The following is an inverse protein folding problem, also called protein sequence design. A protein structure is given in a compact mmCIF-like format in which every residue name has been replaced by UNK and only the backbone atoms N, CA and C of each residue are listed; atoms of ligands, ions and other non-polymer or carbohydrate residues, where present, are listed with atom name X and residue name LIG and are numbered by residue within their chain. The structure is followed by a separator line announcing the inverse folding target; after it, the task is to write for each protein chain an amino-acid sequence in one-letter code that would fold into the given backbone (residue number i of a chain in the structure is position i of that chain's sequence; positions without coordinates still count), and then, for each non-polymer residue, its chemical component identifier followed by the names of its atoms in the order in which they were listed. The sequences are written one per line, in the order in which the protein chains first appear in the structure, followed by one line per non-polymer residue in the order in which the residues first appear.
data_IF_106083189175
#
_entry.id   IF_106083189175
#
_cell.length_a   1.000
_cell.length_b   1.000
_cell.length_c   1.000
_cell.angle_alpha   90.00
_cell.angle_beta   90.00
_cell.angle_gamma   90.00
#
_symmetry.space_group_name_H-M   'P 1'
#
loop_
_entity.id
_entity.type
_entity.pdbx_description
1 polymer ?
#
# COMPACT_ATOMS: atom_id res chain seq x y z
N UNK A 1 -7.18 -24.92 -12.85
CA UNK A 1 -8.34 -23.98 -13.62
C UNK A 1 -8.41 -22.66 -13.27
N UNK A 2 -7.50 -21.45 -13.37
CA UNK A 2 -7.43 -20.45 -13.16
C UNK A 2 -8.88 -19.70 -13.28
N UNK A 3 -9.79 -18.55 -12.41
CA UNK A 3 -10.92 -18.10 -13.03
C UNK A 3 -10.27 -16.85 -13.63
N UNK A 4 -10.04 -17.01 -14.73
CA UNK A 4 -10.08 -15.25 -15.89
C UNK A 4 -11.25 -14.70 -15.35
N UNK A 5 -11.35 -12.93 -15.08
CA UNK A 5 -11.73 -12.14 -14.93
C UNK A 5 -11.43 -10.80 -14.03
N UNK A 6 -10.98 -9.78 -13.84
CA UNK A 6 -11.39 -8.67 -13.10
C UNK A 6 -12.35 -7.70 -12.99
N UNK A 7 -13.95 -8.62 -12.28
CA UNK A 7 -14.61 -7.71 -11.89
C UNK A 7 -14.06 -7.09 -10.35
N UNK A 8 -14.09 -5.99 -10.66
CA UNK A 8 -14.38 -5.19 -9.49
C UNK A 8 -15.39 -5.26 -8.58
N UNK A 9 -15.05 -5.63 -7.30
CA UNK A 9 -16.28 -6.53 -6.99
C UNK A 9 -16.94 -4.96 -6.13
N UNK A 10 -18.59 -5.29 -6.59
CA UNK A 10 -19.63 -4.22 -6.48
C UNK A 10 -19.12 -3.91 -4.80
N UNK A 11 -19.40 -2.37 -4.28
CA UNK A 11 -19.26 -1.91 -3.27
C UNK A 11 -20.25 -2.59 -1.95
N UNK A 12 -20.88 -3.44 -1.84
CA UNK A 12 -21.74 -3.98 -1.10
C UNK A 12 -21.05 -5.30 -0.49
N UNK A 13 -20.37 -6.04 -1.78
CA UNK A 13 -19.35 -6.85 -1.21
C UNK A 13 -18.01 -6.88 -0.27
N UNK A 14 -17.68 -5.58 -0.41
CA UNK A 14 -16.78 -5.08 0.47
C UNK A 14 -16.89 -5.06 1.81
N UNK A 15 -17.98 -4.13 1.83
CA UNK A 15 -18.84 -4.60 2.97
C UNK A 15 -19.00 -5.74 4.10
N UNK A 16 -19.26 -6.50 2.87
CA UNK A 16 -19.70 -8.02 4.02
C UNK A 16 -18.26 -8.44 4.00
N UNK A 17 -17.15 -8.09 3.63
CA UNK A 17 -16.02 -8.67 4.27
C UNK A 17 -15.12 -8.16 5.33
N UNK A 18 -15.78 -6.34 5.12
CA UNK A 18 -15.17 -6.02 6.47
C UNK A 18 -16.05 -5.97 8.01
N UNK A 19 -17.41 -7.10 8.10
CA UNK A 19 -17.81 -7.43 8.86
C UNK A 19 -17.05 -8.65 9.24
N UNK A 20 -16.83 -9.46 8.86
CA UNK A 20 -15.79 -11.46 9.82
C UNK A 20 -14.71 -10.94 9.87
N UNK A 21 -14.16 -9.65 10.19
CA UNK A 21 -12.53 -9.95 10.91
C UNK A 21 -12.59 -8.97 12.07
N UNK A 22 -13.58 -8.98 12.94
CA UNK A 22 -13.69 -8.24 14.06
C UNK A 22 -13.65 -9.37 15.31
N UNK A 23 -12.74 -9.16 16.29
CA UNK A 23 -12.66 -10.22 17.24
C UNK A 23 -13.55 -9.38 17.97
N UNK A 24 -13.62 -9.55 19.90
CA UNK A 24 -14.45 -9.25 20.28
C UNK A 24 -14.33 -8.24 21.16
N UNK A 25 -14.98 -6.93 20.45
CA UNK A 25 -15.18 -5.57 20.72
C UNK A 25 -16.74 -4.84 20.02
N UNK A 26 -17.77 -5.78 20.42
CA UNK A 26 -18.82 -5.68 20.29
C UNK A 26 -19.95 -4.81 21.09
N UNK A 27 -19.55 -3.07 20.70
CA UNK A 27 -20.62 -2.33 21.17
C UNK A 27 -21.61 -2.53 20.12
N UNK A 28 -23.17 -2.72 20.60
CA UNK A 28 -24.35 -3.23 20.35
C UNK A 28 -24.94 -1.65 19.57
N UNK A 29 -25.88 -1.66 18.22
CA UNK A 29 -27.16 -1.19 18.52
C UNK A 29 -27.77 -0.90 16.83
N UNK A 30 -28.84 -1.13 16.66
CA UNK A 30 -29.72 -1.02 15.78
C UNK A 30 -29.40 -0.10 14.89
N UNK A 31 -29.94 0.06 13.70
CA UNK A 31 -31.12 1.48 12.79
C UNK A 31 -30.43 2.36 12.27
N UNK A 32 -31.60 2.78 11.39
CA UNK A 32 -31.60 4.29 11.06
C UNK A 32 -30.95 5.22 11.05
N UNK A 33 -30.74 5.68 9.59
CA UNK A 33 -30.56 6.93 8.74
C UNK A 33 -29.41 8.08 9.31
N UNK A 34 -28.55 8.43 8.72
CA UNK A 34 -27.46 9.58 8.69
C UNK A 34 -26.98 10.03 10.02
N UNK A 35 -25.92 10.14 10.13
CA UNK A 35 -24.71 10.61 10.59
C UNK A 35 -23.35 9.56 10.36
N UNK A 36 -22.43 11.00 9.79
CA UNK A 36 -20.68 10.04 9.62
C UNK A 36 -20.41 9.93 10.97
N UNK A 37 -20.33 8.44 10.81
CA UNK A 37 -19.69 8.06 12.00
C UNK A 37 -18.03 8.04 11.86
N UNK A 38 -17.08 8.86 12.36
CA UNK A 38 -16.37 9.66 11.52
C UNK A 38 -15.08 8.72 12.04
N UNK A 39 -14.98 7.80 11.22
CA UNK A 39 -13.81 6.85 10.81
C UNK A 39 -12.82 7.82 11.72
N UNK A 40 -12.62 7.36 13.15
CA UNK A 40 -10.66 7.31 13.74
C UNK A 40 -9.81 7.09 13.22
N UNK A 41 -8.47 7.67 12.32
CA UNK A 41 -7.32 7.61 11.85
C UNK A 41 -6.33 7.24 12.64
N UNK A 42 -5.52 7.09 12.90
CA UNK A 42 -4.20 7.30 14.07
C UNK A 42 -3.07 7.87 12.86
N UNK A 43 -3.49 7.31 11.90
CA UNK A 43 -2.38 7.95 10.65
C UNK A 43 -3.43 8.26 9.49
N UNK A 44 -2.95 9.42 8.86
CA UNK A 44 -3.64 10.20 7.54
C UNK A 44 -2.31 10.45 6.56
N UNK A 45 -2.37 9.49 5.57
CA UNK A 45 -0.83 9.96 4.43
C UNK A 45 -1.74 10.58 3.21
N UNK A 46 -0.95 11.90 3.16
CA UNK A 46 -1.53 12.42 2.07
C UNK A 46 -0.66 12.54 0.69
N UNK A 47 -1.20 11.56 -0.51
CA UNK A 47 -0.59 11.24 -1.74
C UNK A 47 -0.08 9.91 -2.06
N UNK A 48 -0.58 8.95 -2.77
CA UNK A 48 -0.54 8.07 -2.79
C UNK A 48 1.28 7.43 -4.01
N UNK A 49 2.25 8.54 -3.54
CA UNK A 49 3.80 8.27 -4.37
C UNK A 49 4.75 7.54 -3.63
N UNK A 50 6.04 7.10 -4.13
CA UNK A 50 6.46 6.19 -3.83
C UNK A 50 6.70 6.16 -2.12
N UNK A 51 7.26 7.71 -1.67
CA UNK A 51 7.36 7.50 -0.15
C UNK A 51 6.06 7.65 0.70
N UNK A 52 4.82 8.08 0.08
CA UNK A 52 3.72 7.62 0.75
C UNK A 52 2.90 6.23 0.69
N UNK A 53 3.50 5.10 -0.33
CA UNK A 53 2.54 3.69 -0.30
C UNK A 53 3.65 3.33 1.29
N UNK A 54 5.10 3.68 0.77
CA UNK A 54 6.16 3.04 2.05
C UNK A 54 5.43 3.70 3.37
N UNK A 55 4.90 4.86 3.56
CA UNK A 55 4.53 4.92 5.15
C UNK A 55 3.39 4.51 5.05
N UNK A 56 1.75 4.87 4.37
CA UNK A 56 0.87 4.06 4.47
C UNK A 56 1.12 2.60 4.97
N UNK A 57 1.90 1.61 4.76
CA UNK A 57 2.38 0.40 5.17
C UNK A 57 2.83 0.19 5.99
N UNK A 58 4.08 0.87 6.58
CA UNK A 58 4.86 1.29 7.72
C UNK A 58 4.12 1.06 8.52
N UNK A 59 3.02 2.12 8.40
CA UNK A 59 2.07 2.73 9.38
C UNK A 59 0.32 1.10 9.86
N UNK A 60 0.34 1.00 8.48
CA UNK A 60 -0.51 -0.23 8.80
C UNK A 60 -0.29 -1.61 9.22
N UNK A 61 1.41 -1.44 9.15
CA UNK A 61 2.26 -2.70 9.87
C UNK A 61 2.40 -2.99 11.01
N UNK A 62 2.78 -0.95 11.67
CA UNK A 62 2.52 -1.46 12.83
C UNK A 62 0.87 -1.39 13.85
N UNK A 63 0.38 -1.25 12.68
CA UNK A 63 -1.20 -2.01 13.51
C UNK A 63 -2.07 -0.39 13.65
N UNK A 64 -1.78 0.47 12.87
CA UNK A 64 -2.16 1.81 13.20
C UNK A 64 -3.57 1.91 12.55
N UNK A 65 -4.71 2.31 12.39
CA UNK A 65 -5.77 2.64 10.98
C UNK A 65 -5.42 3.32 10.76
N UNK A 66 -5.04 3.22 9.68
CA UNK A 66 -4.36 4.13 8.24
C UNK A 66 -5.36 4.28 7.25
N UNK A 67 -5.30 6.02 7.12
CA UNK A 67 -5.89 6.34 5.65
C UNK A 67 -4.65 6.55 4.54
N UNK A 68 -4.96 6.29 3.23
CA UNK A 68 -3.88 7.04 2.01
C UNK A 68 -5.13 7.53 1.01
N UNK A 69 -4.66 8.66 0.93
CA UNK A 69 -5.42 10.07 0.25
C UNK A 69 -5.18 10.00 -0.70
N UNK A 70 -5.69 9.66 -1.73
CA UNK A 70 -4.48 10.42 -3.26
C UNK A 70 -5.69 10.69 -3.95
N UNK A 71 -5.12 11.97 -5.31
CA UNK A 71 -6.09 12.15 -5.97
C UNK A 71 -6.45 11.64 -7.06
N UNK A 72 -5.92 10.65 -7.79
CA UNK A 72 -5.75 9.73 -8.54
C UNK A 72 -5.41 8.46 -8.44
N UNK A 73 -6.00 7.21 -8.07
CA UNK A 73 -5.84 5.93 -7.72
C UNK A 73 -5.14 5.43 -8.86
N UNK A 74 -5.24 5.42 -9.64
CA UNK A 74 -4.50 5.07 -11.20
C UNK A 74 -3.14 5.47 -11.39
N UNK A 75 -2.29 6.29 -10.38
CA UNK A 75 -1.30 6.94 -10.18
C UNK A 75 -0.27 6.60 -9.04
N UNK A 76 -1.26 5.17 -8.53
CA UNK A 76 -0.27 5.17 -7.06
C UNK A 76 1.14 4.39 -7.56
N UNK A 77 2.37 4.83 -6.91
CA UNK A 77 3.35 4.83 -7.16
C UNK A 77 4.04 4.53 -8.39
N UNK A 78 3.68 5.78 -9.15
CA UNK A 78 3.72 6.33 -10.54
C UNK A 78 5.31 6.45 -10.60
N UNK A 79 6.16 6.18 -11.70
CA UNK A 79 7.68 6.77 -11.97
C UNK A 79 7.38 7.78 -13.40
N UNK A 80 7.34 8.81 -13.44
CA UNK A 80 7.70 9.50 -14.17
C UNK A 80 8.85 10.23 -14.63
N UNK A 81 9.98 9.78 -13.96
CA UNK A 81 11.18 10.38 -14.13
C UNK A 81 11.68 9.14 -14.96
N UNK A 82 12.43 8.49 -14.57
CA UNK A 82 13.50 7.07 -14.55
C UNK A 82 12.48 5.69 -14.39
N UNK A 83 12.01 4.79 -15.32
CA UNK A 83 11.53 3.39 -14.92
C UNK A 83 12.64 2.58 -14.24
N UNK A 84 13.75 2.58 -13.60
CA UNK A 84 14.49 2.32 -13.16
C UNK A 84 14.61 2.82 -11.37
N UNK A 85 14.99 1.14 -10.47
CA UNK A 85 15.12 1.12 -9.22
C UNK A 85 16.14 1.14 -8.91
N UNK A 86 17.32 1.65 -8.25
CA UNK A 86 18.41 1.35 -7.57
C UNK A 86 19.26 2.51 -8.50
N UNK A 87 20.42 1.83 -8.78
CA UNK A 87 21.65 2.90 -9.41
C UNK A 87 22.91 3.08 -8.71
N UNK A 88 23.93 3.74 -8.34
CA UNK A 88 24.90 4.16 -8.08
C UNK A 88 24.15 5.45 -6.78
N UNK A 89 25.04 4.70 -5.20
CA UNK A 89 24.12 5.18 -3.80
C UNK A 89 22.61 4.56 -3.94
N UNK A 90 21.74 4.97 -4.85
CA UNK A 90 20.28 4.30 -4.44
C UNK A 90 20.10 3.06 -4.42
N UNK A 91 21.00 2.54 -4.87
CA UNK A 91 20.42 1.05 -4.74
C UNK A 91 20.75 0.37 -2.81
N UNK A 92 21.99 1.30 -2.39
CA UNK A 92 21.94 1.45 -0.75
C UNK A 92 20.85 1.42 0.24
N UNK A 93 19.77 2.68 -0.41
CA UNK A 93 18.69 3.43 0.08
C UNK A 93 17.65 2.27 -0.11
N UNK A 94 17.47 1.74 -1.73
CA UNK A 94 16.39 0.49 -1.63
C UNK A 94 17.43 -0.54 -0.63
N UNK A 95 17.91 -1.29 -0.46
CA UNK A 95 18.41 -2.02 0.13
C UNK A 95 18.26 -1.87 1.36
N UNK A 96 18.28 -0.73 2.40
CA UNK A 96 17.95 -0.26 3.72
C UNK A 96 16.54 -0.28 4.19
N UNK A 97 15.64 0.02 3.00
CA UNK A 97 14.17 -0.02 2.51
C UNK A 97 13.49 -1.43 3.08
N UNK A 98 14.58 -1.77 2.02
CA UNK A 98 13.96 -4.39 2.22
C UNK A 98 14.45 -4.31 3.61
N UNK A 99 15.60 -4.03 4.36
CA UNK A 99 16.23 -4.38 5.45
C UNK A 99 15.07 -4.14 6.78
N UNK A 100 14.86 -2.93 6.75
CA UNK A 100 13.72 -1.93 7.27
C UNK A 100 12.19 -2.66 7.18
N UNK A 101 12.05 -3.06 6.46
CA UNK A 101 10.61 -4.13 5.87
C UNK A 101 10.29 -3.53 4.61
N UNK A 102 10.04 -2.45 4.29
CA UNK A 102 9.51 -2.20 3.14
C UNK A 102 9.54 -2.84 1.85
N UNK A 103 8.56 -2.16 0.73
CA UNK A 103 7.92 -2.65 -0.30
C UNK A 103 8.79 -2.48 -1.23
N UNK A 104 9.68 -1.79 -1.35
CA UNK A 104 10.11 -1.17 -3.16
C UNK A 104 11.28 -2.34 -3.22
N UNK A 105 12.09 -2.77 -2.58
CA UNK A 105 12.88 -3.77 -2.92
C UNK A 105 12.29 -5.03 -3.84
N UNK A 106 10.91 -5.35 -2.77
CA UNK A 106 10.62 -6.91 -3.30
C UNK A 106 9.41 -6.70 -4.38
N UNK A 107 8.95 -5.38 -4.52
CA UNK A 107 8.62 -4.96 -5.68
C UNK A 107 9.14 -4.52 -6.62
N UNK A 108 10.15 -3.89 -6.88
CA UNK A 108 11.15 -4.26 -7.97
C UNK A 108 12.01 -5.36 -8.37
N UNK A 109 12.40 -6.03 -7.54
CA UNK A 109 12.61 -7.74 -7.88
C UNK A 109 11.23 -8.50 -8.51
N UNK A 110 10.52 -8.20 -8.52
CA UNK A 110 9.12 -8.67 -9.41
C UNK A 110 8.92 -8.28 -10.24
N UNK A 111 8.98 -6.79 -10.83
CA UNK A 111 8.72 -5.82 -12.00
C UNK A 111 9.93 -5.79 -12.45
N UNK A 112 11.22 -6.08 -12.10
CA UNK A 112 12.53 -5.92 -13.27
C UNK A 112 12.43 -6.54 -14.81
N UNK A 113 12.57 -6.21 -15.88
CA UNK A 113 13.12 -6.65 -16.99
C UNK A 113 14.56 -6.47 -17.17
N UNK A 114 15.43 -6.09 -16.27
CA UNK A 114 16.61 -5.95 -16.61
C UNK A 114 17.41 -6.01 -14.46
N UNK A 115 18.61 -6.13 -14.35
CA UNK A 115 19.30 -6.47 -13.04
C UNK A 115 20.75 -6.05 -13.47
N UNK A 116 21.17 -4.98 -13.18
CA UNK A 116 22.69 -4.93 -13.26
C UNK A 116 23.13 -4.85 -11.88
N UNK A 117 24.52 -5.32 -11.62
CA UNK A 117 25.67 -5.23 -10.51
C UNK A 117 26.57 -3.75 -11.11
N UNK A 118 25.89 -2.34 -10.65
CA UNK A 118 27.19 -1.47 -11.08
C UNK A 118 28.17 -1.50 -10.33
N UNK A 119 29.59 -1.09 -10.60
CA UNK A 119 30.92 -0.90 -9.97
C UNK A 119 31.60 -2.46 -9.34
N UNK A 120 30.74 -3.70 -10.48
CA UNK A 120 32.11 -4.59 -10.39
C UNK A 120 33.19 -4.89 -10.01
N UNK A 121 33.26 -4.37 -11.07
CA UNK A 121 35.20 -4.45 -11.55
C UNK A 121 36.07 -3.07 -10.38
N UNK A 122 35.26 -2.61 -9.61
CA UNK A 122 35.80 -1.39 -8.64
C UNK A 122 35.74 -1.93 -7.36
#
# INVERSE_FOLDING_TARGET
TLPRRGVVPSRSRWNDLSTRARGPGACRALGTTSSAEHERYDVIVVGGGHAGCEAALASARLGCDTLLVNLNLDRIAWQPCNPAVGGAGKSQLVHEIDALGGEMGKVADKTYVQKRVLNRSK
#
